data_IF_583384910699
#
_entry.id   IF_583384910699
#
_cell.length_a   1.000
_cell.length_b   1.000
_cell.length_c   1.000
_cell.angle_alpha   90.00
_cell.angle_beta   90.00
_cell.angle_gamma   90.00
#
_symmetry.space_group_name_H-M   'P 1'
#
loop_
_entity.id
_entity.type
_entity.pdbx_description
1 polymer ?
#
# COMPACT_ATOMS: atom_id res chain seq x y z
N UNK A 1 19.95 -0.98 -9.29
CA UNK A 1 18.08 -1.96 -9.56
C UNK A 1 17.38 -1.11 -8.47
N UNK A 2 17.58 -1.38 -7.16
CA UNK A 2 17.03 -0.98 -5.99
C UNK A 2 16.22 0.31 -5.97
N UNK A 3 16.85 1.69 -6.19
CA UNK A 3 16.89 2.99 -6.69
C UNK A 3 15.82 2.55 -7.46
N UNK A 4 15.42 2.24 -8.73
CA UNK A 4 14.32 2.28 -9.74
C UNK A 4 13.17 1.73 -9.41
N UNK A 5 13.36 0.50 -8.53
CA UNK A 5 11.83 0.48 -7.90
C UNK A 5 11.56 1.25 -6.91
N UNK A 6 11.86 2.19 -6.30
CA UNK A 6 11.97 3.19 -5.00
C UNK A 6 12.27 2.20 -4.04
N UNK A 7 13.25 2.06 -4.16
CA UNK A 7 13.19 1.61 -2.50
C UNK A 7 14.62 2.58 -2.14
N UNK A 8 14.38 2.64 -0.70
CA UNK A 8 15.50 3.91 -0.12
C UNK A 8 17.25 3.61 -0.49
N UNK A 9 17.72 4.66 -0.53
CA UNK A 9 19.85 4.63 -0.54
C UNK A 9 20.52 3.72 0.08
N UNK A 10 19.80 3.73 1.68
CA UNK A 10 20.36 2.81 2.70
C UNK A 10 19.72 1.75 2.75
N UNK A 11 18.66 0.84 1.73
CA UNK A 11 18.50 -0.51 1.69
C UNK A 11 19.07 -1.26 1.02
N UNK A 12 19.93 -2.27 1.73
CA UNK A 12 20.74 -3.55 1.32
C UNK A 12 20.24 -4.93 0.77
N UNK A 13 20.43 -5.51 -0.47
CA UNK A 13 19.92 -6.90 -0.10
C UNK A 13 21.19 -7.41 0.62
N UNK A 14 21.42 -8.51 1.39
CA UNK A 14 22.37 -8.89 1.75
C UNK A 14 22.84 -10.18 1.02
N UNK A 15 23.86 -10.44 0.06
CA UNK A 15 23.55 -11.54 -0.32
C UNK A 15 24.60 -11.41 -1.69
N UNK A 16 24.56 -12.49 -2.32
CA UNK A 16 25.53 -12.30 -4.17
C UNK A 16 24.86 -11.82 -4.97
N UNK A 17 25.67 -10.90 -5.81
CA UNK A 17 25.09 -10.29 -7.05
C UNK A 17 23.75 -10.39 -7.64
N UNK A 18 23.75 -11.62 -7.99
CA UNK A 18 22.96 -12.56 -8.52
C UNK A 18 21.51 -12.74 -7.60
N UNK A 19 21.81 -12.99 -6.42
CA UNK A 19 20.34 -13.23 -5.81
C UNK A 19 19.99 -11.73 -5.54
N UNK A 20 20.91 -10.35 -5.58
CA UNK A 20 20.35 -8.78 -5.39
C UNK A 20 19.42 -8.52 -6.84
N UNK A 21 20.35 -8.71 -8.10
CA UNK A 21 19.75 -9.20 -9.22
C UNK A 21 18.44 -9.44 -9.57
N UNK A 22 17.86 -10.84 -9.03
CA UNK A 22 17.01 -11.32 -9.08
C UNK A 22 15.79 -10.93 -8.26
N UNK A 23 15.88 -10.94 -6.91
CA UNK A 23 15.57 -10.64 -5.82
C UNK A 23 14.64 -8.63 -6.45
N UNK A 24 15.41 -7.97 -6.68
CA UNK A 24 15.13 -6.53 -6.75
C UNK A 24 14.14 -6.40 -7.92
N UNK A 25 14.47 -7.45 -9.10
CA UNK A 25 14.08 -7.91 -10.82
C UNK A 25 12.76 -8.27 -10.29
N UNK A 26 12.17 -9.03 -9.32
CA UNK A 26 10.86 -9.86 -8.88
C UNK A 26 10.10 -8.92 -8.29
N UNK A 27 10.38 -7.66 -7.00
CA UNK A 27 10.04 -6.98 -6.65
C UNK A 27 9.03 -5.88 -7.37
N UNK A 28 7.80 -5.41 -6.74
CA UNK A 28 6.77 -4.71 -7.22
C UNK A 28 7.58 -3.51 -6.48
N UNK A 29 7.40 -2.30 -7.48
CA UNK A 29 7.83 -0.96 -7.44
C UNK A 29 7.01 -0.11 -6.17
N UNK A 30 7.97 -0.06 -5.61
CA UNK A 30 8.10 0.88 -3.95
C UNK A 30 6.32 1.98 -4.28
N UNK A 31 6.81 2.59 -5.47
CA UNK A 31 5.30 3.02 -5.46
C UNK A 31 4.01 2.92 -6.09
N UNK A 32 4.07 1.54 -6.54
CA UNK A 32 2.89 0.79 -7.03
C UNK A 32 2.61 0.53 -5.53
N UNK A 33 3.25 -0.32 -4.83
CA UNK A 33 2.86 -0.31 -3.46
C UNK A 33 1.92 0.85 -2.92
N UNK A 34 2.46 1.75 -2.74
CA UNK A 34 2.02 2.79 -1.61
C UNK A 34 0.88 3.32 -2.79
N UNK A 35 0.21 3.18 -3.39
CA UNK A 35 -0.91 3.65 -4.26
C UNK A 35 -2.06 2.83 -4.48
N UNK A 36 -1.88 1.54 -4.28
CA UNK A 36 -2.92 0.19 -3.73
C UNK A 36 -2.85 0.53 -2.64
N UNK A 37 -2.20 0.58 -1.79
CA UNK A 37 -2.44 0.75 0.25
C UNK A 37 -3.30 1.48 0.09
N UNK A 38 -2.87 2.77 -0.01
CA UNK A 38 -3.29 4.42 -0.14
C UNK A 38 -5.17 3.93 -0.42
N UNK A 39 -5.38 3.63 -1.51
CA UNK A 39 -6.66 3.54 -1.96
C UNK A 39 -7.16 2.52 -1.53
N UNK A 40 -6.78 1.00 -0.71
CA UNK A 40 -7.50 0.45 0.19
C UNK A 40 -7.94 1.06 1.32
N UNK A 41 -6.75 1.69 1.72
CA UNK A 41 -7.43 2.81 3.38
C UNK A 41 -8.22 3.54 3.22
N UNK A 42 -7.99 4.36 1.54
CA UNK A 42 -9.65 5.50 1.31
C UNK A 42 -11.01 4.56 1.28
N UNK A 43 -10.55 3.49 0.58
CA UNK A 43 -12.23 2.37 0.60
C UNK A 43 -12.51 2.08 2.02
N UNK A 44 -11.72 1.83 2.89
CA UNK A 44 -12.18 1.42 4.18
C UNK A 44 -12.52 2.39 5.08
N UNK A 45 -11.86 3.53 4.96
CA UNK A 45 -12.77 5.07 5.44
C UNK A 45 -14.42 4.92 5.07
N UNK A 46 -14.21 5.03 3.80
CA UNK A 46 -15.83 5.55 3.17
C UNK A 46 -16.49 4.37 4.02
N UNK A 47 -16.27 3.03 4.10
CA UNK A 47 -17.30 2.17 4.13
C UNK A 47 -17.94 2.18 5.84
N UNK A 48 -16.25 2.69 6.43
CA UNK A 48 -16.94 2.95 7.96
C UNK A 48 -17.63 4.63 7.85
N UNK A 49 -17.34 5.81 7.13
CA UNK A 49 -18.11 6.58 7.08
C UNK A 49 -19.82 6.19 6.58
N UNK A 50 -20.19 5.13 5.45
CA UNK A 50 -20.97 4.80 4.90
C UNK A 50 -21.61 4.04 6.31
N UNK A 51 -21.53 3.36 6.64
CA UNK A 51 -21.79 2.30 7.96
C UNK A 51 -22.73 2.87 9.38
N UNK A 52 -21.60 4.39 9.57
CA UNK A 52 -21.99 5.02 10.38
C UNK A 52 -23.06 5.88 9.90
N UNK A 53 -23.20 6.47 8.97
CA UNK A 53 -24.22 7.86 8.61
C UNK A 53 -25.48 6.92 8.69
N UNK A 54 -25.31 5.59 8.09
CA UNK A 54 -26.58 4.61 8.11
C UNK A 54 -27.54 4.45 9.14
N UNK A 55 -26.42 4.44 10.18
CA UNK A 55 -27.19 4.22 11.49
C UNK A 55 -27.33 5.43 12.25
N UNK A 56 -27.12 6.64 12.33
CA UNK A 56 -27.28 7.88 11.98
C UNK A 56 -28.59 8.26 11.63
N UNK A 57 -29.25 7.95 10.51
CA UNK A 57 -29.89 8.22 9.50
C UNK A 57 -31.12 7.65 10.16
N UNK A 58 -31.48 6.35 10.61
CA UNK A 58 -32.40 5.57 11.26
C UNK A 58 -32.50 6.15 12.82
N UNK A 59 -31.48 6.41 13.40
CA UNK A 59 -31.81 6.89 14.55
C UNK A 59 -32.66 8.52 14.73
N UNK A 60 -32.45 9.35 13.51
CA UNK A 60 -33.26 10.50 13.43
C UNK A 60 -34.79 9.86 12.79
N UNK A 61 -35.32 9.07 12.57
CA UNK A 61 -36.47 8.73 11.75
C UNK A 61 -37.44 8.16 12.73
N UNK A 62 -37.18 7.45 13.90
CA UNK A 62 -37.46 6.85 14.87
C UNK A 62 -37.86 8.14 16.34
#
# INVERSE_FOLDING_TARGET
MLRLQGFPDDYQIVGSYQAMRKLTGNSVAISCVAAVVNSVIESLLDIEQASTNSFSFNRHLN
#
